data_IF_022676928602
#
_entry.id   IF_022676928602
#
_cell.length_a   1.000
_cell.length_b   1.000
_cell.length_c   1.000
_cell.angle_alpha   90.00
_cell.angle_beta   90.00
_cell.angle_gamma   90.00
#
_symmetry.space_group_name_H-M   'P 1'
#
loop_
_entity.id
_entity.type
_entity.pdbx_description
1 polymer ?
#
# COMPACT_ATOMS: atom_id res chain seq x y z
N UNK A 1 22.73 -3.57 24.88
CA UNK A 1 21.02 -4.02 25.08
C UNK A 1 20.35 -2.93 23.81
N UNK A 2 19.86 -3.81 23.11
CA UNK A 2 19.28 -3.11 22.04
C UNK A 2 17.56 -2.99 22.19
N UNK A 3 17.03 -3.83 22.89
CA UNK A 3 15.53 -3.78 23.36
C UNK A 3 15.75 -3.24 24.78
N UNK A 4 14.89 -1.93 25.22
CA UNK A 4 14.36 -1.30 26.76
C UNK A 4 12.84 -1.40 26.44
N UNK A 5 12.45 -2.09 27.88
CA UNK A 5 10.91 -2.31 28.30
C UNK A 5 10.71 -1.21 29.40
N UNK A 6 9.68 -0.28 28.94
CA UNK A 6 9.38 0.71 29.82
C UNK A 6 7.55 0.55 30.47
N UNK A 7 7.49 0.61 31.64
CA UNK A 7 5.94 0.98 31.69
C UNK A 7 4.89 2.26 31.08
N UNK A 8 4.11 1.75 30.23
CA UNK A 8 3.15 2.79 29.69
C UNK A 8 2.13 3.43 30.37
N UNK A 9 2.22 4.39 29.93
CA UNK A 9 1.19 5.46 30.88
C UNK A 9 -0.65 5.11 30.98
N UNK A 10 -1.06 4.38 30.26
CA UNK A 10 -2.20 4.00 30.33
C UNK A 10 -2.13 2.37 30.38
N UNK A 11 -1.14 1.76 31.14
CA UNK A 11 -1.01 0.56 31.47
C UNK A 11 -0.12 -0.62 30.14
N UNK A 12 0.24 -1.69 30.50
CA UNK A 12 1.16 -2.18 29.63
C UNK A 12 2.65 -2.06 29.63
N UNK A 13 3.26 -2.30 28.59
CA UNK A 13 4.45 -2.05 28.46
C UNK A 13 5.05 -1.33 27.32
N UNK A 14 5.88 -0.30 26.95
CA UNK A 14 5.99 -0.29 25.67
C UNK A 14 7.93 -0.43 25.57
N UNK A 15 7.46 -0.75 24.52
CA UNK A 15 9.24 -1.51 23.77
C UNK A 15 9.65 -0.51 22.93
N UNK A 16 11.10 -0.25 23.47
CA UNK A 16 11.84 0.54 22.04
C UNK A 16 13.19 -0.13 22.25
N UNK A 17 12.73 -0.60 21.04
CA UNK A 17 13.93 -0.85 20.29
C UNK A 17 15.07 -0.04 19.13
N UNK A 18 16.45 -0.14 19.00
CA UNK A 18 17.19 0.14 18.17
C UNK A 18 17.93 -0.33 17.45
N UNK A 19 18.00 -0.65 16.22
CA UNK A 19 18.64 -1.19 15.65
C UNK A 19 19.75 -0.50 14.41
N UNK A 20 20.61 -1.46 14.02
CA UNK A 20 21.06 -1.06 12.77
C UNK A 20 20.81 -2.04 11.49
N UNK A 21 20.41 -1.16 10.63
CA UNK A 21 20.39 -2.36 9.37
C UNK A 21 21.16 -1.97 8.46
N UNK A 22 21.08 -3.19 7.85
CA UNK A 22 22.07 -3.45 6.76
C UNK A 22 22.71 -2.43 5.75
N UNK A 23 21.72 -1.05 5.51
CA UNK A 23 22.08 -0.19 4.95
C UNK A 23 22.54 0.72 5.62
N UNK A 24 22.96 0.32 7.14
CA UNK A 24 23.89 1.36 7.86
C UNK A 24 22.83 2.38 8.29
N UNK A 25 21.53 2.51 7.98
CA UNK A 25 20.66 3.21 9.14
C UNK A 25 20.72 2.83 10.15
N UNK A 26 20.12 3.75 11.37
CA UNK A 26 19.74 3.01 12.68
C UNK A 26 18.55 3.36 12.53
N UNK A 27 17.73 2.64 12.79
CA UNK A 27 16.18 2.26 12.91
C UNK A 27 15.70 2.38 14.60
N UNK A 28 14.81 3.01 14.85
CA UNK A 28 14.46 2.99 16.22
C UNK A 28 12.34 2.96 16.05
N UNK A 29 12.34 1.53 16.57
CA UNK A 29 10.73 1.76 17.11
C UNK A 29 10.34 1.73 18.72
N UNK A 30 9.35 2.51 18.93
CA UNK A 30 8.99 2.46 19.71
C UNK A 30 7.36 2.14 19.96
N UNK A 31 7.01 0.97 20.64
CA UNK A 31 5.57 0.43 20.63
C UNK A 31 5.23 -0.23 21.83
N UNK A 32 4.09 -0.22 22.48
CA UNK A 32 3.30 -0.88 23.31
C UNK A 32 2.85 -2.21 22.82
N UNK A 33 3.55 -3.56 23.46
CA UNK A 33 3.54 -4.38 23.47
C UNK A 33 2.23 -5.18 23.68
N UNK A 34 1.88 -6.47 23.08
CA UNK A 34 0.69 -6.92 22.77
C UNK A 34 0.44 -7.78 24.07
N UNK A 35 1.22 -7.53 24.94
CA UNK A 35 1.35 -8.69 26.02
C UNK A 35 1.39 -7.93 27.52
N UNK A 36 1.06 -7.80 28.92
CA UNK A 36 0.41 -7.39 29.81
C UNK A 36 1.71 -7.96 30.87
N UNK A 37 2.82 -8.42 31.04
CA UNK A 37 3.81 -9.60 31.70
C UNK A 37 5.12 -8.65 31.06
N UNK A 38 5.65 -7.89 32.11
CA UNK A 38 7.40 -7.17 31.55
C UNK A 38 8.08 -8.28 30.95
N UNK A 39 7.92 -9.60 31.36
CA UNK A 39 8.97 -10.32 30.82
C UNK A 39 8.53 -11.00 29.42
N UNK A 40 6.93 -10.97 29.15
CA UNK A 40 6.85 -11.11 27.79
C UNK A 40 7.06 -10.22 27.26
N UNK A 41 7.21 -8.76 27.36
CA UNK A 41 6.99 -7.90 26.66
C UNK A 41 8.49 -7.94 26.00
N UNK A 42 9.42 -7.93 27.17
CA UNK A 42 11.10 -8.41 26.98
C UNK A 42 11.15 -9.47 25.81
N UNK A 43 10.90 -10.53 25.88
CA UNK A 43 10.88 -11.79 24.93
C UNK A 43 10.10 -11.21 23.66
N UNK A 44 8.69 -10.64 23.29
CA UNK A 44 8.39 -10.31 22.14
C UNK A 44 9.40 -8.83 21.65
N UNK A 45 10.11 -8.00 21.90
CA UNK A 45 10.65 -7.13 21.87
C UNK A 45 12.59 -7.78 21.32
N UNK A 46 12.84 -9.02 21.60
CA UNK A 46 13.30 -9.50 21.74
C UNK A 46 13.08 -10.22 19.90
N UNK A 47 11.93 -10.63 20.03
CA UNK A 47 11.54 -11.49 19.03
C UNK A 47 11.26 -10.69 17.55
N UNK A 48 10.57 -9.20 17.83
CA UNK A 48 10.48 -8.34 17.13
C UNK A 48 12.21 -7.57 16.44
N UNK A 49 13.02 -7.69 17.21
CA UNK A 49 14.40 -7.10 16.61
C UNK A 49 15.11 -8.02 15.85
N UNK A 50 14.84 -9.63 15.91
CA UNK A 50 15.16 -10.30 14.65
C UNK A 50 14.14 -10.44 13.44
N UNK A 51 12.87 -10.30 13.87
CA UNK A 51 12.43 -10.00 12.40
C UNK A 51 12.42 -8.61 11.81
N UNK A 52 12.96 -7.34 12.39
CA UNK A 52 13.37 -6.19 11.56
C UNK A 52 14.84 -6.53 11.16
N UNK A 53 15.55 -7.54 11.45
CA UNK A 53 16.71 -7.51 11.32
C UNK A 53 16.72 -8.25 9.85
N UNK A 54 15.62 -9.28 10.27
CA UNK A 54 15.75 -10.41 8.49
C UNK A 54 14.74 -9.56 7.67
N UNK A 55 13.81 -8.85 8.08
CA UNK A 55 12.41 -8.30 6.97
C UNK A 55 13.02 -6.88 7.13
N UNK A 56 13.56 -6.28 7.29
CA UNK A 56 13.29 -4.41 7.85
C UNK A 56 12.38 -4.02 7.86
N UNK A 57 12.04 -2.53 8.03
CA UNK A 57 11.51 -1.73 8.89
C UNK A 57 9.99 -2.23 8.06
N UNK A 58 8.42 -2.31 8.65
CA UNK A 58 7.45 -2.49 7.89
C UNK A 58 7.47 -1.19 7.04
N UNK A 59 7.32 -0.82 6.14
CA UNK A 59 6.58 -0.01 5.12
C UNK A 59 5.46 0.70 5.35
N UNK A 60 4.88 -0.10 6.33
CA UNK A 60 3.62 0.86 6.66
C UNK A 60 3.75 2.05 8.25
N UNK A 61 4.81 1.18 8.98
CA UNK A 61 5.08 1.64 10.37
C UNK A 61 6.36 2.46 10.25
N UNK A 62 7.23 3.05 9.18
CA UNK A 62 7.59 4.28 9.39
C UNK A 62 7.31 5.62 9.92
N UNK A 63 6.82 6.24 10.60
CA UNK A 63 6.50 7.26 11.07
C UNK A 63 7.11 8.18 11.42
N UNK A 64 9.01 7.38 11.66
CA UNK A 64 9.90 8.36 11.75
C UNK A 64 10.75 7.80 10.36
N UNK A 65 10.87 8.87 9.48
CA UNK A 65 12.46 8.54 8.37
C UNK A 65 11.49 9.20 7.01
N UNK A 66 11.24 10.47 6.98
CA UNK A 66 10.74 10.79 5.62
C UNK A 66 11.78 10.60 4.47
N UNK A 67 13.05 10.67 4.84
CA UNK A 67 13.88 10.67 4.01
C UNK A 67 14.00 8.91 3.13
N UNK A 68 13.75 7.87 3.53
CA UNK A 68 14.03 6.62 2.52
C UNK A 68 12.31 6.47 1.60
N UNK A 69 11.51 7.04 2.19
CA UNK A 69 10.44 6.33 1.33
C UNK A 69 10.11 7.26 0.01
N UNK A 70 10.89 8.50 -0.10
CA UNK A 70 11.06 9.01 -1.71
C UNK A 70 11.88 8.08 -2.34
N UNK A 71 12.63 7.18 -1.80
CA UNK A 71 13.58 6.21 -2.52
C UNK A 71 12.73 4.87 -3.51
N UNK A 72 12.13 4.78 -2.63
CA UNK A 72 11.65 3.13 -2.59
C UNK A 72 10.08 3.42 -3.42
N UNK A 73 9.60 4.77 -3.21
CA UNK A 73 8.01 4.92 -4.23
C UNK A 73 8.38 5.45 -5.48
N UNK A 74 9.46 5.78 -6.16
CA UNK A 74 9.94 5.78 -7.14
C UNK A 74 10.43 5.00 -8.30
N UNK A 75 10.33 4.13 -7.75
CA UNK A 75 10.88 2.92 -8.68
C UNK A 75 9.78 1.41 -8.83
N UNK A 76 8.85 1.81 -7.68
CA UNK A 76 7.32 1.21 -8.02
C UNK A 76 5.99 1.94 -8.43
N UNK A 77 6.46 3.22 -8.91
CA UNK A 77 6.13 3.68 -10.37
C UNK A 77 6.73 3.64 -11.42
N UNK A 78 6.55 1.72 -11.57
CA UNK A 78 6.24 1.12 -13.14
C UNK A 78 5.35 1.74 -13.51
N UNK A 79 5.72 2.94 -14.64
CA UNK A 79 4.36 3.24 -15.36
C UNK A 79 3.14 2.10 -15.81
N UNK A 80 2.53 2.43 -14.82
CA UNK A 80 1.01 1.85 -14.91
C UNK A 80 0.59 1.94 -16.48
N UNK A 81 0.89 1.13 -17.83
CA UNK A 81 0.95 1.61 -18.66
C UNK A 81 -0.75 1.74 -18.79
N UNK A 82 -1.11 3.24 -18.63
CA UNK A 82 -2.95 3.43 -18.52
C UNK A 82 -3.34 2.93 -19.97
N UNK A 83 -4.32 2.33 -19.73
CA UNK A 83 -4.21 1.83 -21.39
C UNK A 83 -5.21 3.15 -21.65
N UNK A 84 -5.17 3.01 -23.14
CA UNK A 84 -6.22 4.08 -23.87
C UNK A 84 -7.53 3.62 -23.53
N UNK A 85 -8.45 5.21 -23.96
CA UNK A 85 -9.51 4.83 -23.56
C UNK A 85 -10.27 3.61 -24.59
N UNK A 86 -10.04 3.87 -25.61
CA UNK A 86 -10.04 2.78 -26.47
C UNK A 86 -10.04 1.16 -26.38
N UNK A 87 -8.86 1.32 -25.10
CA UNK A 87 -8.17 -0.42 -24.88
C UNK A 87 -9.14 -0.62 -23.89
N UNK A 88 -9.93 0.22 -23.01
CA UNK A 88 -10.53 0.34 -21.56
C UNK A 88 -12.00 -0.21 -22.24
N UNK A 89 -12.73 0.56 -22.98
CA UNK A 89 -13.93 0.03 -23.54
C UNK A 89 -14.52 -1.44 -23.71
N UNK A 90 -13.60 -2.10 -24.29
CA UNK A 90 -14.38 -3.76 -24.00
C UNK A 90 -14.43 -4.42 -22.29
N UNK A 91 -13.22 -4.05 -21.76
CA UNK A 91 -13.13 -4.54 -20.20
C UNK A 91 -14.42 -3.67 -19.32
N UNK A 92 -14.69 -2.57 -19.98
CA UNK A 92 -16.38 -1.91 -19.10
C UNK A 92 -16.96 -2.02 -19.87
N UNK A 93 -17.28 -2.99 -21.09
CA UNK A 93 -18.61 -3.24 -21.27
C UNK A 93 -18.47 -4.80 -20.96
N UNK A 94 -17.63 -5.75 -20.42
CA UNK A 94 -17.80 -7.29 -19.99
C UNK A 94 -17.84 -7.16 -18.46
N UNK A 95 -17.44 -6.09 -17.71
CA UNK A 95 -16.85 -6.27 -16.33
C UNK A 95 -18.14 -4.95 -16.07
N UNK A 96 -18.61 -4.56 -16.38
CA UNK A 96 -19.92 -3.84 -15.67
C UNK A 96 -20.99 -3.72 -16.66
N UNK A 97 -21.01 -3.31 -17.77
CA UNK A 97 -22.75 -3.60 -18.65
C UNK A 97 -23.39 -4.84 -18.53
N UNK A 98 -22.42 -6.09 -19.14
CA UNK A 98 -22.78 -7.88 -19.16
C UNK A 98 -23.07 -7.74 -17.42
N UNK A 99 -21.67 -7.43 -16.61
CA UNK A 99 -21.59 -8.05 -15.65
C UNK A 99 -22.99 -7.35 -14.25
N UNK A 100 -23.12 -6.57 -14.41
CA UNK A 100 -24.53 -5.81 -13.98
C UNK A 100 -26.00 -6.08 -14.47
N UNK A 101 -26.02 -6.73 -15.71
CA UNK A 101 -27.31 -7.58 -16.59
C UNK A 101 -28.07 -6.46 -16.94
N UNK A 102 -27.50 -5.73 -17.40
CA UNK A 102 -28.34 -4.60 -18.75
C UNK A 102 -28.86 -5.01 -19.30
N UNK A 103 -30.10 -4.33 -19.52
CA UNK A 103 -31.13 -4.55 -20.81
C UNK A 103 -30.45 -5.02 -21.89
N UNK A 104 -30.56 -5.13 -22.90
CA UNK A 104 -29.76 -5.18 -23.71
C UNK A 104 -30.58 -4.14 -24.70
N UNK A 105 -31.44 -3.57 -24.63
CA UNK A 105 -31.95 -2.10 -24.89
C UNK A 105 -30.33 -1.32 -24.50
N UNK A 106 -29.96 -0.99 -23.18
CA UNK A 106 -29.66 -0.35 -22.84
C UNK A 106 -28.02 -1.30 -23.45
N UNK A 107 -27.74 -2.06 -22.95
CA UNK A 107 -26.45 -2.33 -23.60
C UNK A 107 -26.34 -2.12 -25.34
N UNK A 108 -26.70 -2.21 -26.10
CA UNK A 108 -26.69 -1.85 -27.64
C UNK A 108 -27.00 -0.45 -27.34
N UNK A 109 -27.35 0.79 -26.96
CA UNK A 109 -27.07 1.95 -26.82
C UNK A 109 -25.84 2.26 -26.28
N UNK A 110 -24.87 1.90 -24.96
CA UNK A 110 -24.43 2.09 -24.43
C UNK A 110 -23.13 2.16 -25.91
N UNK A 111 -23.19 0.64 -26.48
CA UNK A 111 -22.12 0.52 -27.39
C UNK A 111 -22.47 1.47 -28.70
N UNK A 112 -23.71 1.95 -29.06
CA UNK A 112 -23.91 2.94 -29.88
C UNK A 112 -22.83 4.19 -29.81
N UNK A 113 -23.18 4.71 -28.45
CA UNK A 113 -22.88 5.95 -28.07
C UNK A 113 -21.33 5.73 -27.68
N UNK A 114 -20.90 4.85 -27.39
CA UNK A 114 -19.38 4.50 -27.44
C UNK A 114 -18.43 4.69 -28.59
N UNK A 115 -19.19 4.12 -29.50
CA UNK A 115 -18.74 4.05 -31.09
C UNK A 115 -18.91 5.48 -31.90
N UNK A 116 -19.99 6.30 -31.31
CA UNK A 116 -20.49 6.95 -32.47
C UNK A 116 -20.13 8.26 -31.51
N UNK A 117 -19.73 8.79 -30.34
CA UNK A 117 -19.39 9.87 -29.86
C UNK A 117 -18.10 10.17 -28.75
N UNK A 118 -17.85 8.70 -28.29
CA UNK A 118 -17.29 8.84 -27.56
C UNK A 118 -15.94 8.62 -27.53
N UNK A 119 -15.64 7.49 -28.67
CA UNK A 119 -14.45 6.40 -28.99
C UNK A 119 -13.76 7.74 -30.22
N UNK A 120 -14.42 8.43 -31.32
CA UNK A 120 -13.95 9.29 -32.00
C UNK A 120 -12.88 10.65 -31.41
N UNK A 121 -13.71 10.67 -30.18
CA UNK A 121 -13.13 12.16 -29.80
C UNK A 121 -11.78 11.79 -28.66
N UNK A 122 -12.25 10.40 -27.60
CA UNK A 122 -11.69 10.04 -26.71
C UNK A 122 -10.66 9.06 -26.68
N UNK A 123 -10.57 7.86 -27.75
CA UNK A 123 -10.36 6.83 -28.26
C UNK A 123 -9.12 6.98 -27.76
N UNK A 124 -7.92 7.71 -28.36
CA UNK A 124 -6.57 7.43 -28.70
C UNK A 124 -6.15 8.29 -27.16
N UNK A 125 -7.03 8.94 -26.65
CA UNK A 125 -6.56 9.35 -25.05
C UNK A 125 -5.95 8.50 -24.02
N UNK A 126 -4.63 8.41 -23.10
CA UNK A 126 -5.09 7.95 -22.09
C UNK A 126 -6.36 8.20 -20.64
N UNK A 127 -6.34 6.94 -20.41
CA UNK A 127 -7.47 7.46 -19.42
C UNK A 127 -6.99 8.37 -17.84
N UNK A 128 -6.05 8.27 -17.63
CA UNK A 128 -5.40 9.42 -16.91
C UNK A 128 -5.52 10.88 -17.24
N UNK A 129 -5.65 11.33 -18.70
CA UNK A 129 -5.88 12.73 -19.09
C UNK A 129 -7.00 13.14 -19.68
N UNK A 130 -8.30 12.25 -19.04
CA UNK A 130 -9.51 13.01 -19.40
C UNK A 130 -10.07 13.30 -18.03
#
# INVERSE_FOLDING_TARGET
>A
MTVKVRPYRKGGWEVDIMIRLDTGERYRERRKAPVELKSAAMRWGLARERHLLKHGPDAVTSTQGKAGARVAQVEIEKEKEVPTFAGFVPRFMEGHVHANRHSAQTVKTTQKVLRVHILPVFGDMRLDQL
#
